data_IF_197637326690
#
_entry.id   IF_197637326690
#
_cell.length_a   1.000
_cell.length_b   1.000
_cell.length_c   1.000
_cell.angle_alpha   90.00
_cell.angle_beta   90.00
_cell.angle_gamma   90.00
#
_symmetry.space_group_name_H-M   'P 1'
#
loop_
_entity.id
_entity.type
_entity.pdbx_description
1 polymer ?
#
# COMPACT_ATOMS: atom_id res chain seq x y z
N UNK A 1 -9.69 23.71 -1.74
CA UNK A 1 -11.12 23.91 -1.92
C UNK A 1 -11.37 23.25 -0.32
N UNK A 2 -11.24 22.52 0.23
CA UNK A 2 -12.08 22.30 1.44
C UNK A 2 -11.63 22.46 2.58
N UNK A 3 -10.72 23.41 2.76
CA UNK A 3 -9.62 23.98 4.09
C UNK A 3 -10.06 22.89 4.95
N UNK A 4 -9.67 21.65 5.02
CA UNK A 4 -8.95 20.59 5.68
C UNK A 4 -7.95 19.99 5.32
N UNK A 5 -6.99 19.22 6.61
CA UNK A 5 -6.14 18.33 6.17
C UNK A 5 -6.45 17.25 5.40
N UNK A 6 -5.69 16.38 4.72
CA UNK A 6 -5.33 14.99 4.78
C UNK A 6 -4.19 14.61 4.61
N UNK A 7 -4.42 13.57 5.97
CA UNK A 7 -3.22 12.85 5.94
C UNK A 7 -2.69 11.36 4.84
N UNK A 8 -1.69 11.70 4.24
CA UNK A 8 -1.34 10.32 3.21
C UNK A 8 -0.57 9.35 3.92
N UNK A 9 -0.87 8.32 2.83
CA UNK A 9 -0.54 7.06 3.24
C UNK A 9 -0.82 6.39 4.54
N UNK A 10 -1.75 6.34 5.25
CA UNK A 10 -2.16 5.57 6.31
C UNK A 10 -1.88 4.05 6.31
N UNK A 11 -1.82 3.81 7.59
CA UNK A 11 -1.00 2.28 7.67
C UNK A 11 -2.47 1.84 8.39
N UNK A 12 -2.63 2.84 9.77
CA UNK A 12 -4.31 2.32 10.61
C UNK A 12 -4.34 3.39 10.78
N UNK A 13 -5.91 2.97 10.86
CA UNK A 13 -7.09 4.15 11.00
C UNK A 13 -8.09 3.72 12.62
N UNK A 14 -7.85 4.46 12.75
CA UNK A 14 -9.13 4.12 14.30
C UNK A 14 -10.12 5.50 14.39
N UNK A 15 -10.96 5.17 14.67
CA UNK A 15 -12.08 6.64 15.68
C UNK A 15 -12.21 6.06 17.43
N UNK A 16 -12.14 5.36 17.77
CA UNK A 16 -12.21 4.26 19.01
C UNK A 16 -10.93 4.85 19.90
N UNK A 17 -11.34 5.13 20.71
CA UNK A 17 -10.21 5.07 22.14
C UNK A 17 -9.23 4.20 22.83
N UNK A 18 -10.38 3.80 22.46
CA UNK A 18 -10.11 1.80 23.15
C UNK A 18 -9.46 1.06 22.12
N UNK A 19 -9.71 1.04 21.33
CA UNK A 19 -9.22 0.48 19.89
C UNK A 19 -8.15 0.87 19.46
N UNK A 20 -7.82 1.85 19.47
CA UNK A 20 -6.55 2.75 19.40
C UNK A 20 -5.55 2.33 20.53
N UNK A 21 -5.84 2.45 21.80
CA UNK A 21 -4.71 2.28 22.49
C UNK A 21 -4.70 0.34 22.59
N UNK A 22 -5.82 -0.42 22.37
CA UNK A 22 -5.10 -1.66 22.05
C UNK A 22 -4.13 -1.71 20.76
N UNK A 23 -4.57 -1.01 19.94
CA UNK A 23 -3.03 -0.94 18.78
C UNK A 23 -1.98 -0.59 19.65
N UNK A 24 -1.68 0.91 19.78
CA UNK A 24 -0.70 0.86 20.61
C UNK A 24 0.00 0.10 21.48
N UNK A 25 -0.53 -0.88 22.26
CA UNK A 25 0.36 -1.79 23.07
C UNK A 25 0.63 -3.15 22.47
N UNK A 26 0.18 -3.01 21.26
CA UNK A 26 0.85 -4.48 20.58
C UNK A 26 1.90 -3.65 19.13
N UNK A 27 1.90 -2.31 19.14
CA UNK A 27 2.86 -2.16 18.10
C UNK A 27 3.84 -1.00 18.33
N UNK A 28 3.40 -0.91 19.59
CA UNK A 28 4.72 0.41 20.18
C UNK A 28 5.05 0.02 20.84
N UNK A 29 6.55 0.63 22.50
CA UNK A 29 6.75 0.67 22.98
C UNK A 29 6.12 2.14 24.24
N UNK A 30 5.29 2.82 23.48
CA UNK A 30 4.15 3.88 24.63
C UNK A 30 3.74 3.50 25.47
N UNK A 31 3.76 3.44 26.81
CA UNK A 31 3.11 3.31 27.93
C UNK A 31 1.91 4.40 27.86
N UNK A 32 0.61 3.22 27.09
CA UNK A 32 -0.35 3.55 26.56
C UNK A 32 -1.67 3.87 28.10
N UNK A 33 -0.89 3.13 29.50
CA UNK A 33 -1.69 3.00 30.96
C UNK A 33 -1.19 4.51 31.19
N UNK A 34 -0.27 5.09 31.22
CA UNK A 34 0.42 6.43 32.14
C UNK A 34 0.03 7.77 31.10
N UNK A 35 -0.40 7.29 29.66
CA UNK A 35 -0.33 8.45 28.44
C UNK A 35 -2.03 9.01 28.56
N UNK A 36 -2.10 9.81 28.91
CA UNK A 36 -3.78 10.65 29.02
C UNK A 36 -3.84 11.04 27.03
N UNK A 37 -4.93 9.89 26.93
CA UNK A 37 -5.88 10.04 25.55
C UNK A 37 -6.87 11.09 25.64
N UNK A 38 -7.17 11.91 24.66
CA UNK A 38 -8.29 12.56 24.77
C UNK A 38 -9.36 11.65 24.11
N UNK A 39 -10.45 11.48 25.12
CA UNK A 39 -11.95 10.99 24.55
C UNK A 39 -12.47 11.39 23.71
N UNK A 40 -12.65 11.29 22.16
CA UNK A 40 -12.84 12.22 21.35
C UNK A 40 -13.15 10.83 19.91
N UNK A 41 -14.04 11.27 19.35
CA UNK A 41 -14.27 10.47 17.94
C UNK A 41 -13.79 11.09 16.92
N UNK A 42 -12.66 11.80 16.73
CA UNK A 42 -11.54 11.82 15.91
C UNK A 42 -10.65 11.31 15.50
N UNK A 43 -11.05 10.89 14.02
CA UNK A 43 -10.33 10.03 13.22
C UNK A 43 -8.21 10.00 13.41
N UNK A 44 -8.13 8.69 13.91
CA UNK A 44 -6.64 8.42 14.49
C UNK A 44 -6.18 7.67 13.03
N UNK A 45 -5.39 8.58 12.22
CA UNK A 45 -4.56 8.31 11.07
C UNK A 45 -3.38 7.87 11.03
N UNK A 46 -3.13 6.79 11.60
CA UNK A 46 -1.68 6.36 11.86
C UNK A 46 -0.79 6.23 10.70
N UNK A 47 0.52 6.94 10.26
CA UNK A 47 1.62 6.30 9.20
C UNK A 47 2.39 6.38 9.37
N UNK A 48 3.54 6.21 8.53
CA UNK A 48 4.91 6.14 8.52
C UNK A 48 5.76 6.78 8.00
N UNK A 49 6.71 7.67 8.99
CA UNK A 49 7.62 8.88 8.77
C UNK A 49 9.01 8.71 8.94
N UNK A 50 9.81 9.31 8.58
CA UNK A 50 11.35 9.05 8.83
C UNK A 50 11.60 7.75 7.76
N UNK A 51 11.49 7.44 6.99
CA UNK A 51 11.72 6.53 6.06
C UNK A 51 11.38 4.96 6.61
N UNK A 52 10.24 5.01 7.75
CA UNK A 52 9.49 3.64 8.01
C UNK A 52 9.57 3.27 9.33
N UNK A 53 10.85 4.12 10.07
CA UNK A 53 11.05 3.65 11.45
C UNK A 53 10.54 4.35 12.30
N UNK A 54 9.31 5.47 12.42
CA UNK A 54 8.76 6.28 12.89
C UNK A 54 7.35 6.06 12.68
N UNK A 55 5.99 5.56 13.55
CA UNK A 55 5.14 5.94 13.06
C UNK A 55 4.31 6.91 13.57
N UNK A 56 3.74 8.22 13.07
CA UNK A 56 3.24 9.56 13.10
C UNK A 56 1.99 8.98 13.09
N UNK A 57 0.94 9.51 14.21
CA UNK A 57 -0.46 9.61 14.59
C UNK A 57 -1.19 11.10 14.32
N UNK A 58 -1.78 10.93 13.52
CA UNK A 58 -2.54 12.52 12.99
C UNK A 58 -3.85 12.89 13.50
N UNK A 59 -4.22 13.65 13.76
CA UNK A 59 -5.67 14.02 14.25
C UNK A 59 -6.16 15.79 13.24
N UNK A 60 -7.03 15.59 13.03
CA UNK A 60 -7.71 16.58 12.53
C UNK A 60 -8.87 17.55 13.14
N UNK A 61 -9.14 17.92 14.44
CA UNK A 61 -10.00 17.86 15.66
C UNK A 61 -11.11 19.03 15.29
N UNK A 62 -10.45 20.09 14.21
CA UNK A 62 -11.22 21.17 14.16
C UNK A 62 -12.15 21.53 12.67
N UNK A 63 -11.46 20.74 12.00
CA UNK A 63 -11.95 20.66 10.29
C UNK A 63 -12.87 19.32 10.23
N UNK A 64 -14.04 19.64 8.87
CA UNK A 64 -14.31 18.61 8.28
C UNK A 64 -14.24 18.92 6.78
N UNK A 65 -14.48 18.00 6.37
CA UNK A 65 -14.37 16.04 6.41
C UNK A 65 -12.87 15.95 6.97
N UNK A 66 -12.83 14.61 8.10
CA UNK A 66 -11.65 14.60 8.26
C UNK A 66 -11.21 13.25 7.17
N UNK A 67 -9.93 13.55 6.53
CA UNK A 67 -9.70 12.86 5.43
C UNK A 67 -8.48 12.21 5.63
N UNK A 68 -8.07 11.17 4.80
CA UNK A 68 -6.77 9.91 4.45
C UNK A 68 -6.89 9.41 3.47
N UNK A 69 -5.11 8.94 2.91
CA UNK A 69 -5.47 8.05 1.96
C UNK A 69 -4.82 6.89 2.21
N UNK A 70 -4.89 5.53 1.88
CA UNK A 70 -4.09 4.14 2.30
C UNK A 70 -4.04 3.88 0.47
N UNK A 71 -2.92 3.28 0.61
CA UNK A 71 -2.50 2.65 -0.69
C UNK A 71 -3.02 1.31 -0.64
N UNK A 72 -3.31 0.37 -2.10
CA UNK A 72 -3.90 -0.76 -2.05
C UNK A 72 -2.70 -1.53 -1.24
N UNK A 73 -3.45 -2.95 -0.60
CA UNK A 73 -2.54 -3.89 -0.28
C UNK A 73 -2.08 -3.31 0.80
N UNK A 74 -1.76 -2.02 1.93
CA UNK A 74 -1.55 -1.91 3.36
C UNK A 74 -2.86 -2.54 4.19
N UNK A 75 -3.63 -2.06 4.01
CA UNK A 75 -4.77 -3.23 5.22
C UNK A 75 -5.47 -4.11 3.99
N UNK A 76 -6.01 -4.77 5.44
CA UNK A 76 -6.26 -6.17 5.00
C UNK A 76 -7.93 -6.01 4.36
N UNK A 77 -8.62 -6.87 3.17
CA UNK A 77 -9.52 -6.20 2.91
C UNK A 77 -10.59 -6.98 3.84
N UNK A 78 -11.85 -6.25 4.32
CA UNK A 78 -12.85 -6.96 5.51
C UNK A 78 -13.45 -8.06 4.48
N UNK A 79 -14.03 -9.39 5.65
CA UNK A 79 -14.63 -10.19 5.22
C UNK A 79 -16.39 -9.69 4.53
N UNK A 80 -16.25 -10.00 3.15
CA UNK A 80 -17.70 -9.91 2.89
C UNK A 80 -18.61 -10.15 3.93
N UNK A 81 -20.17 -9.34 4.03
CA UNK A 81 -21.18 -9.59 4.52
C UNK A 81 -22.23 -9.03 3.99
N UNK A 82 -22.92 -9.74 3.68
CA UNK A 82 -24.44 -9.86 2.58
C UNK A 82 -25.30 -8.71 3.43
N UNK A 83 -25.40 -8.81 4.49
CA UNK A 83 -26.13 -8.08 5.29
C UNK A 83 -26.19 -6.79 5.39
N UNK A 84 -24.94 -6.25 5.15
CA UNK A 84 -24.01 -5.13 5.01
C UNK A 84 -24.19 -4.60 3.56
N UNK A 85 -24.42 -5.17 2.74
CA UNK A 85 -24.45 -5.38 1.32
C UNK A 85 -25.83 -4.34 0.85
N UNK A 86 -26.66 -5.58 1.68
CA UNK A 86 -28.51 -5.85 0.90
C UNK A 86 -28.85 -3.97 2.25
N UNK A 87 -27.83 -3.75 3.18
CA UNK A 87 -28.57 -2.84 3.72
C UNK A 87 -28.21 -1.30 3.46
N UNK A 88 -27.00 -1.68 2.12
CA UNK A 88 -25.75 -0.51 1.69
C UNK A 88 -27.09 0.05 0.69
N UNK A 89 -27.07 1.79 0.80
CA UNK A 89 -28.01 2.75 0.16
C UNK A 89 -26.51 3.04 -1.16
N UNK A 90 -27.05 3.01 -2.47
CA UNK A 90 -26.39 3.73 -3.50
C UNK A 90 -27.24 5.12 -3.54
N UNK A 91 -26.62 5.68 -3.13
CA UNK A 91 -26.95 7.80 -3.96
C UNK A 91 -26.57 8.19 -5.34
N UNK A 92 -27.04 8.27 -5.63
CA UNK A 92 -26.68 8.66 -7.11
C UNK A 92 -27.28 10.11 -7.04
N UNK A 93 -25.88 11.25 -7.17
CA UNK A 93 -26.85 12.22 -7.14
C UNK A 93 -26.82 12.80 -8.74
N UNK A 94 -27.92 13.44 -8.62
CA UNK A 94 -28.34 14.20 -9.75
C UNK A 94 -27.54 15.54 -10.55
N UNK A 95 -26.23 15.25 -11.23
CA UNK A 95 -25.63 16.56 -11.78
C UNK A 95 -25.51 15.99 -13.34
N UNK A 96 -25.54 16.77 -14.18
CA UNK A 96 -25.34 17.21 -15.76
C UNK A 96 -23.76 17.90 -15.45
N UNK A 97 -22.81 17.25 -16.40
CA UNK A 97 -21.52 17.91 -17.18
C UNK A 97 -21.60 18.41 -18.39
N UNK A 98 -21.77 19.53 -18.85
CA UNK A 98 -21.71 19.87 -20.43
C UNK A 98 -20.61 19.66 -20.91
N UNK A 99 -20.29 19.83 -22.27
CA UNK A 99 -18.89 19.56 -23.00
C UNK A 99 -17.96 20.55 -23.04
N UNK A 100 -18.83 21.83 -21.86
CA UNK A 100 -17.43 22.81 -21.56
C UNK A 100 -16.92 22.32 -20.03
N UNK A 101 -17.34 21.70 -19.48
CA UNK A 101 -17.07 21.59 -18.16
C UNK A 101 -15.85 20.32 -18.61
N UNK A 102 -15.83 19.89 -19.27
CA UNK A 102 -14.65 18.46 -19.83
C UNK A 102 -13.59 19.28 -20.59
N UNK A 103 -12.82 19.51 -19.84
CA UNK A 103 -11.13 20.04 -20.14
C UNK A 103 -9.84 19.19 -21.16
N UNK A 104 -10.68 17.58 -20.89
CA UNK A 104 -9.14 16.87 -21.21
C UNK A 104 -10.32 16.04 -22.32
N UNK A 105 -9.63 15.30 -23.29
CA UNK A 105 -9.91 14.53 -24.25
C UNK A 105 -9.19 12.99 -24.52
N UNK A 106 -9.78 11.75 -24.24
CA UNK A 106 -8.99 10.73 -24.60
C UNK A 106 -8.67 10.70 -26.02
N UNK A 107 -7.62 10.83 -26.31
CA UNK A 107 -7.13 10.57 -27.90
C UNK A 107 -6.66 9.20 -28.22
N UNK A 108 -6.52 8.10 -27.17
CA UNK A 108 -6.20 6.73 -27.44
C UNK A 108 -6.09 5.74 -26.42
N UNK A 109 -5.94 4.95 -26.43
CA UNK A 109 -5.78 4.03 -25.18
C UNK A 109 -5.47 2.58 -26.27
N UNK A 110 -4.58 2.37 -25.30
CA UNK A 110 -3.01 1.55 -25.92
C UNK A 110 -3.59 0.25 -25.04
N UNK A 111 -3.75 -0.90 -24.79
CA UNK A 111 -3.28 -1.68 -24.20
C UNK A 111 -2.42 -2.29 -23.73
N UNK A 112 -1.81 -2.76 -22.57
CA UNK A 112 -0.91 -3.14 -22.46
C UNK A 112 -0.68 -4.63 -23.18
N UNK A 113 0.51 -5.24 -24.06
CA UNK A 113 0.66 -6.30 -24.31
C UNK A 113 0.75 -7.76 -23.65
N UNK A 114 0.76 -7.67 -22.19
CA UNK A 114 1.79 -8.06 -21.82
C UNK A 114 0.59 -8.43 -20.44
N UNK A 115 0.13 -9.49 -19.74
CA UNK A 115 -0.27 -9.36 -18.72
C UNK A 115 0.26 -8.82 -17.43
N UNK A 116 0.09 -7.77 -16.90
CA UNK A 116 0.79 -6.78 -15.91
C UNK A 116 0.66 -8.38 -14.73
N UNK A 117 2.02 -8.43 -14.06
CA UNK A 117 2.29 -8.67 -12.47
C UNK A 117 1.61 -8.51 -11.59
N UNK A 118 0.81 -9.36 -11.31
CA UNK A 118 -0.33 -9.24 -10.24
C UNK A 118 0.63 -9.44 -8.56
N UNK A 119 1.87 -8.24 -8.28
CA UNK A 119 2.74 -8.59 -7.47
C UNK A 119 1.71 -8.46 -5.63
N UNK A 120 0.77 -7.32 -5.89
CA UNK A 120 -0.88 -6.84 -4.92
C UNK A 120 -0.83 -8.15 -4.41
N UNK A 121 -2.01 -9.22 -5.14
CA UNK A 121 -2.65 -10.34 -5.25
C UNK A 121 -1.68 -11.36 -4.98
N UNK A 122 -0.01 -11.74 -4.67
CA UNK A 122 0.33 -12.56 -4.49
C UNK A 122 0.97 -13.20 -3.12
N UNK A 123 0.68 -14.80 -3.28
CA UNK A 123 0.89 -14.95 -1.76
C UNK A 123 2.33 -14.93 -1.41
N UNK A 124 3.25 -15.43 -2.59
CA UNK A 124 4.54 -15.79 -2.71
C UNK A 124 5.44 -14.35 -3.49
N UNK A 125 6.51 -14.01 -2.46
CA UNK A 125 7.25 -13.07 -3.85
C UNK A 125 8.57 -13.68 -4.04
N UNK A 126 9.08 -13.54 -5.37
CA UNK A 126 10.75 -14.11 -5.08
C UNK A 126 11.07 -11.95 -5.67
N UNK A 127 11.55 -11.66 -4.76
CA UNK A 127 12.13 -9.95 -5.47
C UNK A 127 13.87 -10.03 -5.48
N UNK A 128 13.95 -9.79 -6.72
CA UNK A 128 15.42 -9.55 -6.97
C UNK A 128 16.56 -8.08 -6.76
N UNK A 129 17.12 -8.11 -6.38
CA UNK A 129 18.40 -6.87 -6.27
C UNK A 129 19.64 -6.96 -7.05
N UNK A 130 20.34 -5.96 -7.28
CA UNK A 130 21.13 -5.56 -7.82
C UNK A 130 22.25 -6.33 -7.62
N UNK A 131 22.16 -7.23 -6.64
CA UNK A 131 23.10 -8.53 -6.08
C UNK A 131 23.27 -9.69 -7.45
N UNK A 132 22.41 -9.33 -8.67
CA UNK A 132 22.40 -10.12 -9.22
C UNK A 132 23.33 -9.89 -10.76
N UNK A 133 23.62 -8.38 -10.65
CA UNK A 133 24.41 -8.04 -11.91
C UNK A 133 25.74 -8.63 -12.28
N UNK A 134 25.94 -10.00 -11.70
CA UNK A 134 27.19 -10.43 -12.76
C UNK A 134 26.45 -11.19 -13.80
N UNK A 135 25.34 -11.97 -13.88
CA UNK A 135 24.73 -12.39 -14.57
C UNK A 135 23.08 -12.49 -14.22
N UNK A 136 22.39 -10.82 -15.00
CA UNK A 136 21.36 -10.96 -14.45
C UNK A 136 20.46 -11.92 -15.06
N UNK A 137 20.23 -12.43 -16.35
CA UNK A 137 19.56 -13.41 -17.15
C UNK A 137 19.36 -14.49 -15.93
N UNK A 138 20.44 -15.28 -15.60
CA UNK A 138 20.61 -16.56 -14.21
C UNK A 138 19.63 -16.00 -13.47
N UNK A 139 20.09 -14.62 -12.45
CA UNK A 139 19.80 -14.38 -11.50
C UNK A 139 18.06 -14.42 -11.25
N UNK A 140 17.58 -13.99 -12.52
CA UNK A 140 15.89 -13.80 -12.53
C UNK A 140 15.27 -15.52 -12.81
N UNK A 141 16.19 -16.01 -14.17
CA UNK A 141 15.57 -17.41 -13.92
C UNK A 141 16.16 -17.91 -12.45
N UNK A 142 16.75 -18.03 -11.44
CA UNK A 142 16.63 -18.29 -10.42
C UNK A 142 15.62 -17.96 -9.79
N UNK A 143 15.25 -16.63 -9.78
CA UNK A 143 14.49 -16.44 -9.36
C UNK A 143 12.75 -16.85 -9.82
N UNK A 144 12.61 -16.84 -10.70
CA UNK A 144 11.36 -17.86 -11.52
C UNK A 144 11.32 -19.13 -10.79
N UNK A 145 12.58 -19.65 -11.12
CA UNK A 145 12.55 -21.31 -10.39
C UNK A 145 11.99 -21.02 -8.91
N UNK A 146 12.52 -20.44 -8.30
CA UNK A 146 12.36 -20.83 -6.86
C UNK A 146 10.91 -20.64 -6.53
N UNK A 147 10.07 -19.24 -7.35
CA UNK A 147 9.13 -18.88 -7.12
C UNK A 147 8.05 -20.07 -7.39
N UNK A 148 8.55 -20.95 -8.85
CA UNK A 148 7.61 -22.04 -9.25
C UNK A 148 7.69 -23.26 -8.01
N UNK A 149 8.92 -23.39 -7.54
CA UNK A 149 8.97 -24.09 -6.22
C UNK A 149 8.40 -23.85 -5.28
N UNK A 150 8.08 -22.95 -4.91
CA UNK A 150 7.07 -22.39 -3.79
C UNK A 150 5.98 -22.21 -4.00
N UNK A 151 5.13 -22.63 -4.73
CA UNK A 151 4.20 -23.17 -5.15
C UNK A 151 3.25 -22.14 -6.29
N UNK A 152 4.04 -21.21 -6.94
CA UNK A 152 3.88 -20.25 -8.07
C UNK A 152 3.67 -19.11 -7.35
N UNK A 153 4.44 -18.96 -6.89
CA UNK A 153 5.10 -17.09 -6.77
C UNK A 153 5.32 -16.05 -7.95
N UNK A 154 5.01 -15.12 -7.52
CA UNK A 154 5.49 -14.20 -8.57
C UNK A 154 7.17 -13.22 -8.27
N UNK A 155 7.88 -12.87 -9.47
CA UNK A 155 9.19 -12.34 -9.21
C UNK A 155 8.94 -10.69 -9.30
N UNK A 156 9.25 -10.36 -7.95
CA UNK A 156 9.21 -9.04 -7.89
C UNK A 156 10.75 -8.23 -8.27
N UNK A 157 10.79 -6.99 -8.28
CA UNK A 157 12.48 -6.25 -8.44
C UNK A 157 12.20 -4.96 -7.27
N UNK A 158 13.51 -4.74 -6.59
CA UNK A 158 14.37 -3.15 -5.85
C UNK A 158 13.74 -2.48 -7.35
N UNK A 159 14.26 -1.09 -6.76
CA UNK A 159 13.96 -0.17 -7.64
C UNK A 159 15.25 0.12 -8.77
N UNK A 160 16.75 -0.28 -8.06
CA UNK A 160 17.20 -0.71 -8.57
C UNK A 160 17.74 -1.64 -9.71
N UNK A 161 16.92 -2.30 -9.93
CA UNK A 161 16.80 -3.49 -10.76
C UNK A 161 15.79 -2.91 -12.44
N UNK A 162 15.00 -2.28 -11.55
CA UNK A 162 14.08 -1.60 -12.82
C UNK A 162 14.72 -0.22 -13.43
N UNK A 163 15.31 0.64 -12.47
CA UNK A 163 16.24 1.63 -12.99
C UNK A 163 17.66 1.00 -13.99
N UNK A 164 17.88 -0.18 -13.73
CA UNK A 164 18.93 -0.42 -14.95
C UNK A 164 17.97 -1.32 -15.96
N UNK A 165 16.94 -1.05 -16.18
CA UNK A 165 16.15 -2.13 -17.55
C UNK A 165 16.54 -3.44 -17.79
N UNK A 166 16.26 -3.92 -16.48
CA UNK A 166 16.47 -5.54 -16.33
C UNK A 166 14.89 -5.87 -16.15
N UNK A 167 13.67 -5.34 -15.47
CA UNK A 167 13.31 -5.70 -15.18
C UNK A 167 11.79 -4.61 -15.69
N UNK A 168 10.85 -4.76 -15.80
CA UNK A 168 9.83 -3.65 -15.71
C UNK A 168 9.50 -2.85 -14.40
N UNK A 169 8.49 -1.82 -14.78
CA UNK A 169 8.20 -0.68 -13.26
C UNK A 169 7.29 -1.81 -12.76
N UNK A 170 6.38 -2.66 -13.19
CA UNK A 170 5.71 -3.31 -12.75
C UNK A 170 5.72 -4.50 -11.75
N UNK A 171 7.19 -5.01 -11.73
CA UNK A 171 8.03 -6.06 -10.85
C UNK A 171 8.53 -5.01 -9.80
N UNK A 172 8.64 -3.53 -10.00
CA UNK A 172 9.01 -3.05 -8.71
C UNK A 172 8.53 -3.26 -7.34
N UNK A 173 9.02 -3.21 -6.19
CA UNK A 173 8.37 -3.37 -4.73
C UNK A 173 9.04 -2.26 -4.28
N UNK A 174 8.37 -1.24 -3.24
CA UNK A 174 9.11 -0.57 -2.58
C UNK A 174 8.28 0.59 -2.44
N UNK A 175 8.12 1.88 -2.16
CA UNK A 175 7.80 2.93 -1.76
C UNK A 175 7.72 3.54 -3.23
N UNK A 176 8.26 3.71 -4.21
CA UNK A 176 7.97 3.92 -5.45
C UNK A 176 7.53 3.27 -6.33
N UNK A 177 7.13 1.50 -5.90
CA UNK A 177 6.40 0.90 -6.73
C UNK A 177 5.42 0.59 -6.33
N UNK A 178 5.36 -0.85 -5.94
CA UNK A 178 3.93 -1.75 -5.24
C UNK A 178 4.38 -2.12 -3.99
N UNK A 179 3.35 -1.35 -3.24
CA UNK A 179 3.63 -2.33 -1.80
C UNK A 179 3.01 -3.59 -1.36
N UNK A 180 2.94 -4.53 -1.11
CA UNK A 180 2.93 -5.77 -1.18
C UNK A 180 3.15 -6.28 0.40
N UNK A 181 2.31 -7.54 0.32
CA UNK A 181 2.13 -8.00 1.57
C UNK A 181 1.50 -9.30 1.28
N UNK A 182 2.36 -10.14 1.05
CA UNK A 182 2.77 -11.79 0.68
C UNK A 182 2.81 -12.37 1.77
N UNK A 183 2.52 -13.73 2.10
CA UNK A 183 2.72 -14.39 3.02
C UNK A 183 4.34 -14.92 3.09
N UNK A 184 5.03 -15.11 1.87
CA UNK A 184 6.25 -15.60 2.09
C UNK A 184 7.14 -14.14 1.27
N UNK A 185 7.81 -13.90 1.45
CA UNK A 185 8.87 -12.68 0.25
C UNK A 185 10.25 -13.09 1.22
N UNK A 186 11.02 -13.08 -0.20
CA UNK A 186 12.43 -13.95 -0.60
C UNK A 186 13.29 -12.95 -1.63
N UNK A 187 13.93 -12.33 -1.04
CA UNK A 187 14.80 -11.39 -1.38
C UNK A 187 16.09 -11.88 -1.85
N UNK A 188 16.57 -11.72 -3.00
CA UNK A 188 17.54 -12.28 -3.87
C UNK A 188 19.02 -11.26 -4.16
N UNK A 189 19.88 -10.82 -3.67
CA UNK A 189 20.42 -9.97 -3.86
C UNK A 189 20.13 -8.41 -3.63
N UNK A 190 19.52 -8.17 -2.80
CA UNK A 190 18.96 -7.33 -2.09
C UNK A 190 19.60 -6.86 -0.74
N UNK A 191 20.36 -5.54 -0.81
CA UNK A 191 21.18 -5.29 0.57
C UNK A 191 20.10 -4.53 1.43
N UNK A 192 19.87 -5.25 2.27
CA UNK A 192 18.89 -4.31 3.47
C UNK A 192 18.21 -2.97 3.07
N UNK A 193 17.71 -3.21 1.93
CA UNK A 193 16.53 -2.05 1.51
C UNK A 193 15.34 -1.93 2.56
N UNK A 194 15.05 -1.29 3.33
CA UNK A 194 14.03 -0.99 4.24
C UNK A 194 12.67 -1.46 3.65
N UNK A 195 12.26 -1.67 2.31
CA UNK A 195 11.38 -1.76 1.26
C UNK A 195 11.04 -3.37 1.24
N UNK A 196 12.06 -4.11 1.71
CA UNK A 196 11.84 -4.88 1.37
C UNK A 196 12.22 -6.29 3.12
N UNK A 197 12.00 -4.93 3.83
CA UNK A 197 12.28 -6.19 5.34
C UNK A 197 11.12 -5.60 6.10
#
# INVERSE_FOLDING_TARGET
RLHTGLTADCTHLDVDVEKYKNFLRTTSNIDVDNTKFEENTNLKMTRPAFGGHLMATIICPRFRPQMSTVRPGVMKKAPFDQAKADACQIVKPAFSLTAEDIKTEVLSVEKAAEKLVDLIGADVIVSVGRGISKDVNKGIELAEQLAAALGGGVVGASRAVTDAGWMTADHQVGQTGKTVHPKIYVALGISGAIQHT
#
